data_IF_730641262289
#
_entry.id   IF_730641262289
#
_cell.length_a   1.000
_cell.length_b   1.000
_cell.length_c   1.000
_cell.angle_alpha   90.00
_cell.angle_beta   90.00
_cell.angle_gamma   90.00
#
_symmetry.space_group_name_H-M   'P 1'
#
loop_
_entity.id
_entity.type
_entity.pdbx_description
1 polymer ?
#
# COMPACT_ATOMS: atom_id res chain seq x y z
N UNK A 1 -33.87 45.75 58.11
CA UNK A 1 -34.21 47.24 57.42
C UNK A 1 -34.00 47.64 59.33
N UNK A 2 -33.02 48.92 58.38
CA UNK A 2 -32.56 49.69 60.00
C UNK A 2 -33.26 50.76 59.86
N UNK A 3 -33.39 51.01 61.22
CA UNK A 3 -34.81 52.00 61.72
C UNK A 3 -33.93 52.74 63.02
N UNK A 4 -33.69 54.10 62.88
CA UNK A 4 -33.97 54.75 63.79
C UNK A 4 -34.89 54.59 65.42
N UNK A 5 -34.16 54.37 66.49
CA UNK A 5 -35.03 54.32 67.62
C UNK A 5 -35.99 55.15 67.98
N UNK A 6 -35.49 56.45 67.95
CA UNK A 6 -36.21 57.77 67.84
C UNK A 6 -37.33 58.22 66.91
N UNK A 7 -37.01 57.47 65.86
CA UNK A 7 -38.31 58.35 64.57
C UNK A 7 -38.92 56.91 63.85
N UNK A 8 -39.89 56.73 64.16
CA UNK A 8 -40.63 55.91 63.15
C UNK A 8 -41.82 57.01 62.60
N UNK A 9 -41.52 56.89 60.96
CA UNK A 9 -41.73 58.09 60.46
C UNK A 9 -42.56 57.51 59.83
N UNK A 10 -43.52 58.56 58.57
CA UNK A 10 -43.98 57.80 57.53
C UNK A 10 -43.28 57.66 56.23
N UNK A 11 -42.03 58.05 56.34
CA UNK A 11 -41.37 57.39 55.11
C UNK A 11 -41.03 56.24 55.55
N UNK A 12 -40.91 55.33 56.76
CA UNK A 12 -40.39 53.98 56.85
C UNK A 12 -41.49 53.05 56.53
N UNK A 13 -43.03 53.81 56.98
CA UNK A 13 -44.11 52.80 56.80
C UNK A 13 -44.23 53.16 54.59
N UNK A 14 -44.05 53.91 54.14
CA UNK A 14 -43.41 53.98 52.37
C UNK A 14 -42.72 53.17 52.21
N UNK A 15 -41.54 53.31 53.02
CA UNK A 15 -40.06 52.53 52.38
C UNK A 15 -40.42 50.69 52.34
N UNK A 16 -41.89 50.02 53.35
CA UNK A 16 -42.07 48.81 53.47
C UNK A 16 -43.12 48.66 52.46
N UNK A 17 -44.17 49.69 52.15
CA UNK A 17 -45.28 49.31 51.12
C UNK A 17 -44.41 49.12 49.22
N UNK A 18 -43.10 49.84 49.51
CA UNK A 18 -42.54 50.10 48.18
C UNK A 18 -41.55 48.72 48.35
N UNK A 19 -40.83 47.92 49.15
CA UNK A 19 -40.33 46.74 49.10
C UNK A 19 -41.33 45.49 48.90
N UNK A 20 -42.54 45.67 49.77
CA UNK A 20 -43.84 44.58 49.33
C UNK A 20 -44.36 44.63 47.76
N UNK A 21 -44.41 45.96 46.95
CA UNK A 21 -44.97 46.12 45.57
C UNK A 21 -43.46 45.51 45.13
N UNK A 22 -42.04 45.51 44.90
CA UNK A 22 -41.65 44.82 43.82
C UNK A 22 -40.84 43.63 44.58
N UNK A 23 -40.60 43.37 45.86
CA UNK A 23 -40.16 41.99 46.17
C UNK A 23 -41.70 40.75 46.25
N UNK A 24 -42.38 41.45 46.65
CA UNK A 24 -43.76 40.89 47.15
C UNK A 24 -44.15 41.02 48.52
N UNK A 25 -45.43 40.38 48.70
CA UNK A 25 -45.53 40.55 50.16
C UNK A 25 -44.43 39.67 51.58
N UNK A 26 -44.39 38.50 50.54
CA UNK A 26 -43.95 37.16 51.28
C UNK A 26 -42.35 37.97 51.75
N UNK A 27 -41.69 38.84 50.99
CA UNK A 27 -40.58 39.08 51.55
C UNK A 27 -40.32 39.96 52.99
N UNK A 28 -41.46 40.05 53.20
CA UNK A 28 -41.33 40.45 54.89
C UNK A 28 -41.07 39.46 56.25
N UNK A 29 -40.82 37.97 55.73
CA UNK A 29 -40.64 36.54 56.19
C UNK A 29 -39.36 36.65 56.30
N UNK A 30 -38.32 37.15 55.53
CA UNK A 30 -36.98 37.70 55.36
C UNK A 30 -36.57 38.60 55.67
N UNK A 31 -37.22 39.70 56.60
CA UNK A 31 -36.69 40.67 57.11
C UNK A 31 -36.78 40.80 58.45
N UNK A 32 -35.37 41.44 58.89
CA UNK A 32 -35.49 41.52 60.37
C UNK A 32 -35.00 43.07 61.24
N UNK A 33 -36.15 43.77 61.87
CA UNK A 33 -35.91 45.08 62.03
C UNK A 33 -34.22 45.54 62.88
N UNK A 34 -33.77 46.51 62.69
CA UNK A 34 -32.59 46.54 63.52
C UNK A 34 -32.55 48.17 63.57
N UNK A 35 -32.99 48.17 65.24
CA UNK A 35 -32.50 50.10 65.49
C UNK A 35 -31.65 50.01 65.90
N UNK A 36 -30.97 51.41 65.42
CA UNK A 36 -29.99 52.25 65.48
C UNK A 36 -30.43 53.29 66.46
N UNK A 37 -29.30 53.77 66.50
CA UNK A 37 -29.28 55.79 67.66
C UNK A 37 -29.92 55.16 68.82
N UNK A 38 -30.03 54.06 69.80
CA UNK A 38 -30.31 53.64 71.20
C UNK A 38 -29.51 54.13 71.97
N UNK A 39 -30.36 54.76 72.96
CA UNK A 39 -29.60 55.32 74.24
C UNK A 39 -28.87 53.81 75.27
N UNK A 40 -28.20 54.17 76.01
CA UNK A 40 -27.18 53.68 76.49
C UNK A 40 -28.76 52.58 77.23
N UNK A 41 -29.29 52.77 77.60
CA UNK A 41 -30.59 52.30 78.91
C UNK A 41 -31.66 51.81 77.92
N UNK A 42 -31.71 51.84 76.40
CA UNK A 42 -32.14 51.00 75.64
C UNK A 42 -31.87 50.20 74.94
N UNK A 43 -30.60 50.06 74.74
CA UNK A 43 -29.25 49.24 74.77
C UNK A 43 -29.10 48.01 75.62
N UNK A 44 -29.20 48.33 76.65
CA UNK A 44 -28.91 47.05 77.96
C UNK A 44 -29.95 46.38 78.50
N UNK A 45 -31.21 47.48 78.21
CA UNK A 45 -32.65 46.94 78.93
C UNK A 45 -33.64 46.79 77.87
N UNK A 46 -33.53 45.44 77.27
CA UNK A 46 -34.79 45.79 75.82
C UNK A 46 -36.22 45.47 76.38
N UNK A 47 -36.58 45.11 77.71
CA UNK A 47 -37.56 45.54 78.50
C UNK A 47 -38.43 47.03 78.22
N UNK A 48 -36.72 47.66 79.21
CA UNK A 48 -37.14 49.34 78.59
C UNK A 48 -37.19 49.52 77.81
N UNK A 49 -36.75 49.24 76.52
CA UNK A 49 -36.74 49.80 74.70
C UNK A 49 -38.11 49.09 74.62
N UNK A 50 -38.66 48.25 74.74
CA UNK A 50 -40.26 47.67 74.34
C UNK A 50 -41.07 48.52 75.04
N UNK A 51 -41.15 48.75 76.13
CA UNK A 51 -41.84 49.41 77.11
C UNK A 51 -42.27 50.90 76.67
N UNK A 52 -40.93 51.60 76.74
CA UNK A 52 -41.27 53.02 76.39
C UNK A 52 -40.86 53.59 75.10
N UNK A 53 -40.26 52.75 73.89
CA UNK A 53 -39.74 53.30 73.04
C UNK A 53 -40.31 52.94 71.15
N UNK A 54 -41.57 51.70 72.02
CA UNK A 54 -42.58 51.59 70.95
C UNK A 54 -43.65 51.86 70.87
N UNK A 55 -44.29 52.54 70.53
CA UNK A 55 -45.79 52.90 69.62
C UNK A 55 -46.37 51.83 69.35
N UNK A 56 -47.80 51.77 69.05
CA UNK A 56 -48.81 50.75 68.43
C UNK A 56 -48.30 50.44 66.93
N UNK A 57 -47.69 51.41 66.35
CA UNK A 57 -47.17 51.56 64.83
C UNK A 57 -45.96 50.75 64.83
N UNK A 58 -45.22 50.92 65.94
CA UNK A 58 -43.83 50.19 65.52
C UNK A 58 -43.98 48.72 65.92
N UNK A 59 -44.61 48.72 66.87
CA UNK A 59 -45.26 47.21 67.44
C UNK A 59 -45.80 46.32 66.43
N UNK A 60 -47.11 47.09 65.42
CA UNK A 60 -47.61 46.74 64.21
C UNK A 60 -46.56 46.46 63.58
N UNK A 61 -45.61 47.22 63.25
CA UNK A 61 -44.82 47.06 62.13
C UNK A 61 -44.04 45.77 62.56
N UNK A 62 -42.95 45.76 63.64
CA UNK A 62 -42.25 44.68 64.07
C UNK A 62 -43.07 43.26 64.33
N UNK A 63 -44.02 43.14 64.32
CA UNK A 63 -44.92 42.25 64.40
C UNK A 63 -45.07 41.80 62.92
N UNK A 64 -45.03 42.86 61.78
CA UNK A 64 -45.40 42.33 60.35
C UNK A 64 -43.88 41.48 60.17
N UNK A 65 -42.76 41.34 60.33
CA UNK A 65 -41.61 41.38 60.18
C UNK A 65 -41.38 40.10 61.23
N UNK A 66 -42.76 39.34 61.86
CA UNK A 66 -42.52 38.21 62.55
C UNK A 66 -41.68 38.07 63.94
N UNK A 67 -41.57 39.23 64.67
CA UNK A 67 -41.29 39.87 65.21
C UNK A 67 -39.85 39.74 65.52
N UNK A 68 -39.15 39.42 64.65
CA UNK A 68 -37.45 39.61 64.19
C UNK A 68 -36.67 41.08 64.24
N UNK A 69 -36.47 41.15 65.30
CA UNK A 69 -35.43 42.38 66.04
C UNK A 69 -34.18 42.68 66.70
N UNK A 70 -33.20 43.58 66.34
CA UNK A 70 -32.10 43.21 67.18
C UNK A 70 -32.01 45.26 67.34
N UNK A 71 -31.23 45.22 68.19
CA UNK A 71 -30.68 46.76 68.34
C UNK A 71 -29.10 46.75 67.92
N UNK A 72 -28.62 47.58 67.10
CA UNK A 72 -27.10 47.84 66.45
C UNK A 72 -26.91 48.72 67.54
N UNK A 73 -25.34 48.41 68.42
CA UNK A 73 -25.32 49.50 69.10
C UNK A 73 -24.29 50.30 68.30
N UNK A 74 -24.43 51.33 69.04
CA UNK A 74 -23.45 52.71 69.10
C UNK A 74 -22.30 52.43 69.47
N UNK A 75 -20.87 52.34 68.30
CA UNK A 75 -19.87 51.93 68.59
C UNK A 75 -19.04 52.93 69.45
N UNK A 76 -19.70 54.14 69.28
CA UNK A 76 -18.72 55.23 70.16
C UNK A 76 -19.37 55.18 71.75
N UNK A 77 -19.98 54.01 72.13
CA UNK A 77 -20.45 53.83 73.76
C UNK A 77 -20.21 52.32 74.22
N UNK A 78 -20.34 51.68 73.10
CA UNK A 78 -20.34 50.47 72.75
C UNK A 78 -19.01 49.84 72.16
N UNK A 79 -17.65 50.05 72.33
CA UNK A 79 -16.36 49.57 71.85
C UNK A 79 -16.72 47.91 71.39
N UNK A 80 -15.67 47.17 70.75
CA UNK A 80 -15.30 45.65 70.00
C UNK A 80 -15.73 44.80 71.04
N UNK A 81 -14.99 44.65 72.58
CA UNK A 81 -14.96 43.94 73.50
C UNK A 81 -16.04 43.66 74.58
N UNK A 82 -17.07 45.02 74.54
CA UNK A 82 -18.10 45.16 75.45
C UNK A 82 -19.28 43.92 75.51
N UNK A 83 -19.70 43.25 76.67
CA UNK A 83 -20.26 42.71 76.39
C UNK A 83 -21.35 42.12 76.01
N UNK A 84 -21.77 43.59 76.14
CA UNK A 84 -23.12 44.50 75.72
C UNK A 84 -23.51 44.29 74.34
N UNK A 85 -22.13 44.67 73.26
CA UNK A 85 -22.16 44.69 72.22
C UNK A 85 -22.50 43.26 71.75
N UNK A 86 -21.41 42.40 72.24
CA UNK A 86 -21.62 40.89 71.68
C UNK A 86 -22.69 40.51 71.71
N UNK A 87 -23.15 40.96 72.64
CA UNK A 87 -24.43 40.12 73.16
C UNK A 87 -25.95 40.48 72.21
N UNK A 88 -25.57 41.74 71.71
CA UNK A 88 -26.67 42.25 71.18
C UNK A 88 -26.22 42.03 69.11
N UNK A 89 -25.14 42.18 68.80
CA UNK A 89 -24.62 41.59 67.92
C UNK A 89 -24.69 39.61 67.71
N UNK A 90 -24.79 39.44 68.71
CA UNK A 90 -25.79 37.82 68.79
C UNK A 90 -26.72 37.82 68.83
N UNK A 91 -27.92 38.52 69.35
CA UNK A 91 -28.94 38.49 68.88
C UNK A 91 -29.47 38.59 67.46
N UNK A 92 -28.87 39.21 67.02
CA UNK A 92 -28.77 39.73 65.42
C UNK A 92 -28.56 38.54 64.32
N UNK A 93 -27.98 37.86 65.18
CA UNK A 93 -26.86 36.78 64.35
C UNK A 93 -27.96 35.65 64.50
N UNK A 94 -28.43 34.87 65.69
CA UNK A 94 -29.32 34.54 65.82
C UNK A 94 -30.58 34.40 64.97
N UNK A 95 -31.14 35.87 64.98
CA UNK A 95 -32.51 35.77 63.87
C UNK A 95 -32.06 35.32 62.36
N UNK A 96 -30.78 36.06 62.15
CA UNK A 96 -30.27 35.88 60.68
C UNK A 96 -29.97 34.33 60.56
N UNK A 97 -30.08 33.75 61.23
CA UNK A 97 -29.44 32.22 60.88
C UNK A 97 -31.10 31.31 61.32
N UNK A 98 -31.86 31.80 62.12
CA UNK A 98 -33.45 31.43 62.19
C UNK A 98 -34.47 31.24 61.04
N UNK A 99 -33.92 32.13 60.40
CA UNK A 99 -34.22 32.46 58.78
C UNK A 99 -33.95 31.36 57.92
N UNK A 100 -35.51 30.50 57.95
CA UNK A 100 -35.20 29.38 56.71
C UNK A 100 -35.02 29.43 55.37
N UNK A 101 -34.54 28.48 54.09
CA UNK A 101 -34.03 29.46 53.05
C UNK A 101 -33.75 30.24 52.30
N UNK A 102 -33.93 30.78 51.27
CA UNK A 102 -33.06 32.07 50.72
C UNK A 102 -34.23 32.80 50.19
N UNK A 103 -34.92 33.61 50.37
CA UNK A 103 -35.82 34.81 49.58
C UNK A 103 -35.48 34.63 48.29
N UNK A 104 -36.43 34.10 47.54
CA UNK A 104 -36.97 34.03 45.93
C UNK A 104 -38.33 34.68 45.94
N UNK A 105 -38.53 35.19 44.49
CA UNK A 105 -39.89 35.28 43.78
C UNK A 105 -39.56 35.11 42.65
N UNK A 106 -40.74 35.35 41.52
CA UNK A 106 -40.36 35.21 40.11
C UNK A 106 -39.62 36.13 39.07
N UNK A 107 -38.89 37.03 39.33
CA UNK A 107 -38.01 37.99 39.32
C UNK A 107 -36.65 36.98 39.20
N UNK A 108 -36.46 36.95 40.54
CA UNK A 108 -34.94 36.13 40.63
C UNK A 108 -35.37 34.93 39.95
N UNK A 109 -36.08 34.06 40.08
CA UNK A 109 -36.24 32.75 39.15
C UNK A 109 -35.83 33.00 37.70
N UNK A 110 -36.79 33.73 37.45
CA UNK A 110 -36.40 34.17 35.67
C UNK A 110 -35.29 34.55 35.28
N UNK A 111 -34.39 35.77 36.23
CA UNK A 111 -32.67 35.63 35.71
C UNK A 111 -32.51 34.43 36.46
N UNK A 112 -32.38 33.67 37.11
CA UNK A 112 -31.56 32.22 37.12
C UNK A 112 -31.85 31.21 35.80
N UNK A 113 -33.14 31.06 35.26
CA UNK A 113 -33.26 30.21 34.09
C UNK A 113 -33.02 30.87 33.34
N UNK A 114 -32.69 32.30 32.86
CA UNK A 114 -31.91 33.16 32.16
C UNK A 114 -30.45 32.76 31.63
N UNK A 115 -30.00 32.76 33.08
CA UNK A 115 -28.60 32.70 33.42
C UNK A 115 -28.08 31.23 33.05
N UNK A 116 -28.93 30.16 33.86
CA UNK A 116 -28.65 28.64 33.28
C UNK A 116 -28.49 28.01 31.82
N UNK A 117 -29.77 28.86 31.06
CA UNK A 117 -30.01 28.85 29.20
C UNK A 117 -28.94 29.38 28.81
N UNK A 118 -28.62 30.25 29.29
CA UNK A 118 -27.23 31.01 28.31
C UNK A 118 -26.06 30.68 28.87
N UNK A 119 -25.92 30.27 30.08
CA UNK A 119 -24.87 28.56 30.28
C UNK A 119 -24.46 27.57 29.49
N UNK A 120 -25.88 27.15 29.52
CA UNK A 120 -26.10 25.96 28.27
C UNK A 120 -26.08 26.04 27.15
N UNK A 121 -26.37 27.37 26.00
CA UNK A 121 -26.17 27.87 24.90
C UNK A 121 -24.44 28.00 24.86
N UNK A 122 -24.15 28.59 25.66
CA UNK A 122 -22.58 28.79 25.54
C UNK A 122 -21.59 27.19 25.84
N UNK A 123 -22.12 26.73 26.27
CA UNK A 123 -21.42 25.40 26.52
C UNK A 123 -21.68 24.33 25.20
N UNK A 124 -23.14 24.34 24.47
CA UNK A 124 -23.47 23.47 23.52
C UNK A 124 -22.71 24.46 22.17
N UNK A 125 -22.84 25.68 22.26
CA UNK A 125 -21.55 26.29 20.89
C UNK A 125 -20.43 26.20 21.31
N UNK A 126 -19.51 26.11 22.21
CA UNK A 126 -18.27 25.57 22.32
C UNK A 126 -17.71 24.22 21.72
N UNK A 127 -19.07 22.97 22.40
CA UNK A 127 -18.44 21.69 21.94
C UNK A 127 -18.70 21.71 20.72
N UNK A 128 -19.55 22.72 19.77
CA UNK A 128 -20.05 22.32 18.02
C UNK A 128 -18.51 22.64 17.62
N UNK A 129 -18.04 23.88 18.29
CA UNK A 129 -16.83 24.36 17.41
C UNK A 129 -15.52 22.96 18.11
N UNK A 130 -15.40 22.86 18.81
CA UNK A 130 -14.49 21.83 19.12
C UNK A 130 -14.54 20.63 18.27
N UNK A 131 -15.69 20.01 17.97
CA UNK A 131 -15.90 19.11 16.89
C UNK A 131 -15.49 19.33 15.68
N UNK A 132 -16.21 20.50 15.21
CA UNK A 132 -15.72 20.87 13.87
C UNK A 132 -14.15 21.79 13.71
N UNK A 133 -13.45 21.67 14.76
CA UNK A 133 -12.17 22.21 15.03
C UNK A 133 -11.33 20.36 14.31
N UNK A 134 -11.97 19.54 15.12
CA UNK A 134 -11.31 18.22 15.23
C UNK A 134 -11.55 17.48 14.04
N UNK A 135 -12.76 17.83 13.12
CA UNK A 135 -12.86 17.34 12.65
C UNK A 135 -12.51 17.78 11.09
N UNK A 136 -11.98 19.01 11.47
CA UNK A 136 -11.25 19.94 10.13
C UNK A 136 -9.77 19.38 10.17
N UNK A 137 -8.85 19.35 11.31
CA UNK A 137 -8.05 19.00 11.49
C UNK A 137 -7.62 17.30 11.11
N UNK A 138 -8.77 16.69 11.59
CA UNK A 138 -9.00 15.13 10.82
C UNK A 138 -8.67 14.92 9.39
N UNK A 139 -9.62 15.90 8.35
CA UNK A 139 -9.34 16.18 6.75
C UNK A 139 -8.20 16.70 6.64
N UNK A 140 -7.43 17.33 7.34
CA UNK A 140 -6.48 17.90 7.31
C UNK A 140 -5.08 16.71 6.88
N UNK A 141 -5.39 16.07 8.01
CA UNK A 141 -4.24 15.11 8.23
C UNK A 141 -4.12 14.08 7.20
N UNK A 142 -5.48 13.52 6.73
CA UNK A 142 -5.89 12.39 5.99
C UNK A 142 -5.33 13.17 4.51
N UNK A 143 -5.51 14.58 4.25
CA UNK A 143 -5.15 14.87 3.27
C UNK A 143 -4.21 14.80 2.61
N UNK A 144 -3.01 15.17 3.47
CA UNK A 144 -1.55 15.31 3.81
C UNK A 144 -1.21 13.74 3.68
N UNK A 145 -1.30 12.91 4.45
CA UNK A 145 -1.18 11.47 4.18
C UNK A 145 -1.16 10.67 3.17
N UNK A 146 -2.70 10.93 2.58
CA UNK A 146 -2.99 10.63 0.76
C UNK A 146 -1.57 11.28 0.30
N UNK A 147 -1.50 12.99 -0.12
CA UNK A 147 -0.30 13.46 -0.83
C UNK A 147 0.83 13.10 -0.80
N UNK A 148 0.95 12.15 0.80
CA UNK A 148 2.55 11.65 0.80
C UNK A 148 2.09 10.23 0.61
N UNK A 149 1.64 9.30 0.32
CA UNK A 149 0.85 8.13 -0.06
C UNK A 149 1.45 8.08 -1.84
N UNK A 150 0.59 9.05 -2.36
CA UNK A 150 0.19 8.84 -3.54
C UNK A 150 2.23 9.51 -4.57
N UNK A 151 2.84 10.25 -3.65
CA UNK A 151 4.15 10.80 -4.39
C UNK A 151 5.02 9.44 -4.05
N UNK A 152 5.38 8.80 -2.81
CA UNK A 152 5.75 7.57 -2.27
C UNK A 152 5.47 6.79 -3.27
N UNK A 153 4.13 6.32 -3.77
CA UNK A 153 3.81 5.11 -4.66
C UNK A 153 4.57 5.84 -6.35
N UNK A 154 4.10 6.21 -6.26
CA UNK A 154 4.48 7.38 -7.93
C UNK A 154 6.32 7.37 -8.45
N UNK A 155 6.74 7.31 -6.88
CA UNK A 155 8.47 7.15 -6.57
C UNK A 155 8.82 5.80 -6.48
N UNK A 156 8.26 4.86 -6.41
CA UNK A 156 8.66 3.43 -6.72
C UNK A 156 8.12 2.97 -7.85
N UNK A 157 6.72 3.50 -8.89
CA UNK A 157 6.97 3.22 -9.94
C UNK A 157 7.98 3.94 -10.76
N UNK A 158 8.57 5.05 -10.48
CA UNK A 158 9.25 5.22 -11.22
C UNK A 158 10.97 4.46 -10.88
N UNK A 159 11.63 4.23 -9.90
CA UNK A 159 12.36 3.56 -9.44
C UNK A 159 12.09 2.03 -10.13
N UNK A 160 11.08 1.49 -10.24
CA UNK A 160 10.74 0.20 -11.12
C UNK A 160 10.91 0.13 -12.11
N UNK A 161 10.63 1.23 -12.75
CA UNK A 161 10.56 1.51 -14.35
C UNK A 161 12.14 1.78 -14.86
N UNK A 162 12.67 2.61 -14.05
CA UNK A 162 14.34 2.51 -14.36
C UNK A 162 14.94 1.33 -14.13
N UNK A 163 14.72 0.28 -12.89
CA UNK A 163 15.48 -0.37 -13.33
C UNK A 163 15.19 -2.08 -14.40
N UNK A 164 13.92 -1.45 -15.00
CA UNK A 164 13.00 -2.47 -15.94
C UNK A 164 14.18 -1.91 -17.18
N UNK A 165 14.86 -0.57 -17.81
CA UNK A 165 15.09 0.16 -18.50
C UNK A 165 16.52 -0.73 -18.13
N UNK A 166 17.30 -0.59 -17.35
CA UNK A 166 18.65 -0.81 -16.81
C UNK A 166 18.90 -2.46 -17.59
N UNK A 167 17.60 -3.18 -16.92
CA UNK A 167 17.45 -4.71 -17.10
C UNK A 167 17.76 -4.76 -19.01
N UNK A 168 16.63 -4.02 -19.32
CA UNK A 168 16.67 -4.48 -20.64
C UNK A 168 17.92 -4.21 -21.57
N UNK A 169 18.66 -2.97 -21.08
CA UNK A 169 19.69 -2.66 -21.62
C UNK A 169 20.79 -3.59 -21.74
N UNK A 170 21.10 -4.34 -20.43
CA UNK A 170 22.16 -5.01 -20.59
C UNK A 170 22.12 -6.41 -20.72
N UNK A 171 20.59 -7.03 -21.35
CA UNK A 171 20.19 -7.62 -21.57
C UNK A 171 20.40 -7.64 -23.68
N UNK A 172 20.56 -6.43 -23.85
CA UNK A 172 20.19 -5.65 -25.42
C UNK A 172 21.76 -6.12 -25.50
N UNK A 173 22.59 -4.95 -24.51
CA UNK A 173 23.88 -5.19 -24.66
C UNK A 173 24.86 -6.92 -24.88
N UNK A 174 24.10 -7.35 -24.23
CA UNK A 174 25.30 -9.15 -23.65
C UNK A 174 24.35 -9.51 -25.03
N UNK A 175 22.99 -9.55 -25.61
CA UNK A 175 22.74 -9.80 -27.00
C UNK A 175 23.27 -9.61 -28.14
N UNK A 176 23.64 -8.20 -27.82
CA UNK A 176 24.53 -7.80 -29.15
C UNK A 176 26.31 -8.39 -29.11
N UNK A 177 26.64 -8.69 -28.01
CA UNK A 177 27.59 -9.59 -28.06
C UNK A 177 27.73 -10.60 -28.15
N UNK A 178 26.93 -11.57 -28.46
CA UNK A 178 26.82 -13.06 -28.79
C UNK A 178 26.39 -12.61 -30.19
N UNK A 179 25.54 -11.99 -30.66
CA UNK A 179 25.40 -11.94 -32.44
C UNK A 179 26.83 -11.68 -32.97
N UNK A 180 27.42 -10.34 -32.42
CA UNK A 180 29.05 -9.75 -33.20
C UNK A 180 30.02 -11.42 -33.04
N UNK A 181 30.16 -12.31 -31.97
CA UNK A 181 30.93 -13.53 -32.17
C UNK A 181 30.31 -14.59 -33.11
N UNK A 182 28.66 -14.80 -33.14
CA UNK A 182 28.22 -15.65 -34.36
C UNK A 182 28.78 -14.79 -35.38
N UNK A 183 28.68 -13.69 -35.93
CA UNK A 183 28.84 -13.32 -37.11
C UNK A 183 30.11 -13.40 -37.14
N UNK A 184 31.55 -13.40 -36.48
CA UNK A 184 32.94 -13.65 -36.53
C UNK A 184 32.88 -15.44 -36.84
N UNK A 185 32.23 -15.77 -36.18
CA UNK A 185 32.32 -17.73 -36.66
C UNK A 185 31.90 -18.33 -37.87
N UNK A 186 30.83 -17.81 -38.16
CA UNK A 186 30.08 -17.57 -39.36
C UNK A 186 30.90 -17.11 -40.75
N UNK A 187 31.19 -15.61 -40.61
CA UNK A 187 32.51 -15.69 -41.76
C UNK A 187 34.06 -16.09 -41.65
N UNK A 188 34.54 -16.56 -40.52
CA UNK A 188 35.33 -17.96 -40.51
C UNK A 188 34.98 -19.36 -41.26
N UNK A 189 33.82 -19.39 -41.01
CA UNK A 189 33.38 -21.17 -41.70
C UNK A 189 33.32 -20.78 -42.95
N UNK A 190 32.60 -19.44 -43.66
CA UNK A 190 32.17 -18.54 -44.75
C UNK A 190 33.64 -19.50 -45.90
N UNK A 191 34.73 -18.46 -45.14
CA UNK A 191 36.05 -18.42 -46.01
C UNK A 191 36.16 -20.20 -45.97
N UNK A 192 36.19 -21.00 -44.89
CA UNK A 192 36.94 -21.96 -44.85
C UNK A 192 36.19 -22.94 -45.77
N UNK A 193 34.58 -22.83 -46.42
CA UNK A 193 33.71 -23.22 -47.23
C UNK A 193 34.30 -22.89 -48.53
N UNK A 194 34.69 -21.51 -48.56
CA UNK A 194 35.35 -21.53 -50.22
C UNK A 194 36.53 -22.08 -50.47
N UNK A 195 37.42 -21.83 -49.17
CA UNK A 195 39.01 -22.72 -49.21
C UNK A 195 38.79 -24.36 -49.99
N UNK A 196 38.09 -24.77 -49.17
CA UNK A 196 37.00 -26.77 -49.48
C UNK A 196 36.66 -26.90 -50.98
N UNK A 197 36.01 -26.02 -51.14
CA UNK A 197 35.39 -25.87 -52.37
C UNK A 197 36.29 -25.61 -53.53
N UNK A 198 37.22 -24.53 -53.16
CA UNK A 198 38.83 -24.58 -54.40
C UNK A 198 39.28 -25.90 -54.23
N UNK A 199 39.84 -26.75 -53.01
CA UNK A 199 40.47 -27.88 -53.25
C UNK A 199 39.33 -28.60 -53.85
N UNK A 200 38.16 -29.20 -53.42
CA UNK A 200 36.97 -30.12 -54.47
C UNK A 200 37.42 -29.89 -55.45
N UNK A 201 37.04 -28.73 -56.08
CA UNK A 201 37.32 -28.26 -57.61
C UNK A 201 38.98 -28.70 -58.33
N UNK A 202 39.80 -28.49 -57.60
CA UNK A 202 41.07 -29.20 -57.72
C UNK A 202 41.33 -30.64 -57.79
N UNK A 203 40.81 -31.15 -56.86
CA UNK A 203 40.54 -32.46 -56.74
C UNK A 203 39.88 -33.18 -57.80
N UNK A 204 38.60 -32.89 -58.22
CA UNK A 204 37.77 -33.19 -59.34
C UNK A 204 38.76 -32.96 -60.72
N UNK A 205 39.39 -31.95 -61.44
CA UNK A 205 40.10 -31.98 -62.30
C UNK A 205 41.65 -32.92 -62.63
N UNK A 206 41.90 -33.09 -61.48
CA UNK A 206 43.01 -34.10 -60.89
C UNK A 206 42.53 -35.50 -61.23
N UNK A 207 41.19 -35.85 -60.95
CA UNK A 207 40.65 -37.13 -60.97
C UNK A 207 40.10 -37.55 -62.24
N UNK A 208 39.75 -36.35 -62.72
CA UNK A 208 39.17 -36.62 -64.36
C UNK A 208 40.95 -36.22 -65.35
N UNK A 209 41.66 -35.76 -65.35
CA UNK A 209 42.75 -36.35 -65.53
C UNK A 209 43.05 -37.33 -65.23
N UNK A 210 43.39 -38.02 -64.45
CA UNK A 210 43.86 -39.28 -63.89
C UNK A 210 42.89 -40.36 -64.66
N UNK A 211 41.66 -40.09 -65.00
CA UNK A 211 40.91 -40.92 -65.66
C UNK A 211 41.36 -41.12 -67.14
N UNK A 212 41.65 -39.76 -67.69
CA UNK A 212 42.07 -39.65 -69.09
C UNK A 212 42.98 -40.60 -69.54
N UNK A 213 44.08 -40.56 -68.62
CA UNK A 213 45.48 -41.25 -68.66
C UNK A 213 45.14 -42.53 -68.54
N UNK A 214 44.52 -42.79 -68.00
CA UNK A 214 44.02 -44.01 -67.43
C UNK A 214 43.35 -45.02 -68.76
N UNK A 215 42.24 -44.40 -69.32
CA UNK A 215 42.00 -44.44 -70.68
C UNK A 215 42.88 -44.51 -71.65
N UNK A 216 43.77 -43.47 -71.83
CA UNK A 216 44.59 -43.47 -72.93
C UNK A 216 45.18 -44.82 -72.91
N UNK A 217 45.76 -45.31 -71.45
CA UNK A 217 46.60 -46.11 -71.11
C UNK A 217 45.96 -47.79 -71.58
N UNK A 218 45.11 -47.65 -71.36
CA UNK A 218 43.83 -49.26 -71.32
C UNK A 218 43.76 -48.88 -73.32
N UNK A 219 43.75 -47.91 -74.05
CA UNK A 219 43.72 -47.91 -75.06
C UNK A 219 45.06 -48.41 -75.84
N UNK A 220 46.26 -48.27 -75.70
CA UNK A 220 47.39 -47.92 -76.00
C UNK A 220 47.92 -49.65 -76.06
N UNK A 221 47.64 -50.52 -74.43
CA UNK A 221 47.48 -51.93 -74.39
C UNK A 221 46.58 -52.41 -75.05
N UNK A 222 45.28 -52.41 -75.91
CA UNK A 222 44.66 -53.02 -76.56
C UNK A 222 45.26 -53.03 -77.97
N UNK A 223 45.68 -51.67 -78.62
CA UNK A 223 46.85 -51.92 -79.51
C UNK A 223 47.72 -52.84 -80.21
N UNK A 224 48.78 -53.06 -78.57
CA UNK A 224 49.46 -53.75 -78.36
C UNK A 224 49.08 -55.42 -78.43
N UNK A 225 47.91 -55.31 -78.08
CA UNK A 225 47.72 -57.06 -78.16
C UNK A 225 47.24 -57.37 -79.04
N UNK A 226 46.55 -55.95 -80.41
CA UNK A 226 46.31 -56.74 -82.19
C UNK A 226 47.58 -57.29 -82.65
N UNK A 227 48.38 -56.69 -82.18
CA UNK A 227 49.53 -57.02 -83.32
C UNK A 227 50.46 -58.55 -83.25
N UNK A 228 49.92 -59.20 -81.88
CA UNK A 228 50.50 -60.36 -81.96
C UNK A 228 49.50 -61.59 -82.10
N UNK A 229 48.02 -61.35 -82.96
CA UNK A 229 47.28 -61.91 -82.92
C UNK A 229 46.67 -63.02 -84.05
N UNK A 230 47.94 -62.45 -85.33
CA UNK A 230 47.87 -62.72 -86.96
C UNK A 230 48.81 -64.03 -86.84
N UNK A 231 49.35 -64.54 -86.77
CA UNK A 231 49.98 -66.00 -86.96
C UNK A 231 49.93 -67.61 -85.86
N UNK A 232 48.43 -68.24 -86.98
CA UNK A 232 48.50 -69.39 -86.28
C UNK A 232 47.27 -70.17 -86.87
N UNK A 233 47.02 -70.56 -87.94
CA UNK A 233 46.50 -71.89 -88.85
C UNK A 233 47.33 -72.97 -88.90
N UNK A 234 46.33 -74.10 -88.75
CA UNK A 234 47.32 -75.45 -89.08
C UNK A 234 47.40 -75.79 -90.74
N UNK A 235 48.66 -75.90 -91.01
CA UNK A 235 49.29 -76.14 -92.41
C UNK A 235 48.50 -77.89 -92.75
N UNK A 236 48.75 -78.13 -94.06
CA UNK A 236 47.87 -79.23 -94.90
C UNK A 236 49.62 -80.66 -94.98
N UNK A 237 50.47 -80.27 -93.92
CA UNK A 237 51.21 -80.90 -93.86
C UNK A 237 51.29 -81.72 -92.56
N UNK A 238 49.52 -81.09 -91.85
CA UNK A 238 49.42 -82.14 -90.30
C UNK A 238 49.52 -83.81 -90.91
N UNK A 239 50.32 -84.63 -89.73
CA UNK A 239 50.09 -85.69 -89.84
C UNK A 239 48.58 -86.23 -88.91
N UNK A 240 47.88 -87.21 -89.61
CA UNK A 240 46.89 -87.50 -88.79
C UNK A 240 47.06 -89.63 -88.58
N UNK A 241 46.49 -90.05 -87.39
CA UNK A 241 46.05 -91.44 -87.75
C UNK A 241 44.91 -91.88 -87.60
N UNK A 242 45.14 -93.24 -88.63
CA UNK A 242 44.16 -93.43 -88.91
C UNK A 242 43.55 -94.74 -87.81
N UNK A 243 42.27 -95.25 -88.10
CA UNK A 243 41.73 -96.29 -86.99
C UNK A 243 42.66 -97.65 -87.34
N UNK A 244 43.17 -97.99 -88.51
CA UNK A 244 43.93 -98.81 -88.16
C UNK A 244 45.61 -98.83 -87.69
N UNK A 245 45.41 -97.75 -87.21
CA UNK A 245 47.36 -97.40 -86.42
C UNK A 245 48.14 -96.76 -87.65
N UNK A 246 47.97 -96.52 -88.53
CA UNK A 246 48.64 -95.92 -89.63
C UNK A 246 48.48 -93.92 -89.62
N UNK A 247 49.59 -93.89 -89.19
CA UNK A 247 49.79 -91.73 -89.47
C UNK A 247 50.01 -92.03 -90.77
N UNK A 248 49.50 -91.01 -91.63
CA UNK A 248 49.19 -90.20 -93.19
C UNK A 248 49.04 -88.68 -92.85
N UNK A 249 49.15 -88.21 -94.29
CA UNK A 249 49.65 -86.69 -94.09
C UNK A 249 47.79 -86.23 -94.49
N UNK A 250 47.56 -84.93 -93.70
CA UNK A 250 46.32 -84.59 -93.85
C UNK A 250 45.50 -84.57 -95.23
N UNK A 251 46.69 -84.27 -96.16
CA UNK A 251 46.42 -83.61 -97.49
C UNK A 251 46.16 -85.33 -98.49
N UNK A 252 46.25 -86.88 -97.45
CA UNK A 252 45.98 -88.05 -98.08
C UNK A 252 44.61 -88.37 -97.48
N UNK A 253 44.03 -87.36 -96.81
CA UNK A 253 42.75 -88.84 -96.21
C UNK A 253 41.39 -88.65 -97.37
N UNK A 254 41.14 -89.57 -97.19
CA UNK A 254 39.92 -90.00 -98.46
C UNK A 254 38.51 -89.90 -97.54
N UNK A 255 37.38 -89.28 -98.55
CA UNK A 255 36.11 -89.46 -97.39
C UNK A 255 35.59 -90.61 -97.09
N UNK A 256 35.62 -91.27 -96.01
CA UNK A 256 34.79 -92.00 -95.03
C UNK A 256 36.32 -92.79 -94.32
N UNK A 257 37.53 -92.28 -94.23
CA UNK A 257 38.79 -92.75 -93.13
C UNK A 257 38.47 -92.02 -91.73
N UNK A 258 38.54 -92.99 -90.99
CA UNK A 258 38.51 -92.57 -89.55
C UNK A 258 39.52 -91.87 -88.88
N UNK A 259 40.02 -91.04 -88.79
CA UNK A 259 41.14 -90.34 -88.37
C UNK A 259 40.88 -90.07 -86.59
N UNK A 260 42.04 -90.48 -85.56
CA UNK A 260 42.00 -90.33 -84.30
C UNK A 260 41.88 -88.67 -84.16
N UNK A 261 40.67 -88.24 -83.37
CA UNK A 261 40.32 -87.02 -82.95
C UNK A 261 40.46 -87.00 -81.43
N UNK A 262 40.72 -87.97 -80.72
CA UNK A 262 40.74 -87.94 -79.42
C UNK A 262 41.09 -88.51 -78.67
N UNK A 263 42.04 -88.88 -77.33
CA UNK A 263 42.29 -89.72 -76.81
C UNK A 263 41.61 -89.19 -75.32
N UNK A 264 40.43 -89.84 -74.69
CA UNK A 264 39.44 -89.77 -73.61
C UNK A 264 39.72 -90.68 -72.69
N UNK A 265 40.38 -90.44 -71.92
CA UNK A 265 40.49 -92.03 -70.20
C UNK A 265 41.44 -92.99 -70.84
N UNK A 266 42.22 -92.86 -71.78
CA UNK A 266 42.79 -93.76 -72.20
C UNK A 266 42.32 -94.48 -73.82
N UNK A 267 40.98 -94.33 -73.96
CA UNK A 267 40.10 -94.75 -75.13
C UNK A 267 40.39 -94.15 -76.01
N UNK A 268 40.68 -94.77 -77.47
CA UNK A 268 40.90 -93.54 -78.60
C UNK A 268 39.28 -93.27 -79.22
N UNK A 269 38.93 -92.17 -79.85
CA UNK A 269 37.56 -91.61 -80.37
C UNK A 269 38.27 -91.76 -81.87
N UNK A 270 37.92 -91.86 -82.61
CA UNK A 270 38.13 -92.10 -84.45
C UNK A 270 37.25 -91.21 -84.80
N UNK A 271 36.97 -90.12 -85.80
CA UNK A 271 36.01 -89.11 -86.47
C UNK A 271 36.18 -89.72 -87.54
N UNK A 272 34.96 -89.95 -88.57
CA UNK A 272 34.81 -89.97 -90.40
C UNK A 272 35.05 -88.67 -90.46
N UNK A 273 36.11 -89.12 -91.38
CA UNK A 273 36.09 -87.47 -92.43
C UNK A 273 35.36 -87.50 -93.74
N UNK A 274 34.36 -86.55 -93.90
CA UNK A 274 33.24 -86.39 -94.52
C UNK A 274 33.65 -85.21 -95.42
N UNK A 275 33.62 -84.93 -96.82
CA UNK A 275 34.09 -83.94 -97.55
C UNK A 275 32.41 -82.55 -97.10
N UNK A 276 33.25 -81.75 -96.74
CA UNK A 276 32.03 -80.72 -96.64
C UNK A 276 32.02 -79.66 -97.93
#
# INVERSE_FOLDING_TARGET
MFIEAKRFTIEQKEMVDRIKLFLGDGSLQYMISVFSHCSRKQTEDLEYFKKFSWNPEMKAFVNSMGNRWAISPNPENYPPNNPVRKQRLGDLQNHIVSIDGKYTNEFFEKVRKEQEENERKTREEEVKRQKEYDENKRREGEAIARKIYDRNRAEDERKAEERRKMEIKHIKDALLGQINKLGEKVANLTKDNENLKEKVANLTKEHEKAEREKTEREKAECEKAEHKKNQSCFGLETQVELESGRIIQMSELETGDRVLSNIRNGIAEYSEIYLI
#
